data_IF_012128099831
#
_entry.id   IF_012128099831
#
_cell.length_a   1.000
_cell.length_b   1.000
_cell.length_c   1.000
_cell.angle_alpha   90.00
_cell.angle_beta   90.00
_cell.angle_gamma   90.00
#
_symmetry.space_group_name_H-M   'P 1'
#
loop_
_entity.id
_entity.type
_entity.pdbx_description
1 polymer ?
#
# COMPACT_ATOMS: atom_id res chain seq x y z
N UNK A 1 19.11 23.09 -28.45
CA UNK A 1 18.15 21.68 -27.88
C UNK A 1 19.41 20.75 -27.17
N UNK A 2 19.07 20.77 -25.82
CA UNK A 2 19.57 19.42 -25.21
C UNK A 2 18.68 19.72 -23.32
N UNK A 3 17.89 18.78 -23.86
CA UNK A 3 17.39 19.19 -22.04
C UNK A 3 17.68 17.87 -21.12
N UNK A 4 18.56 18.24 -20.51
CA UNK A 4 19.10 16.93 -19.38
C UNK A 4 18.01 17.38 -18.35
N UNK A 5 17.36 15.95 -17.92
CA UNK A 5 16.52 16.12 -16.73
C UNK A 5 17.18 15.11 -16.24
N UNK A 6 17.98 16.18 -15.13
CA UNK A 6 18.19 15.06 -14.08
C UNK A 6 17.03 14.63 -12.92
N UNK A 7 16.93 13.20 -12.87
CA UNK A 7 16.84 12.06 -12.26
C UNK A 7 16.90 12.63 -10.78
N UNK A 8 16.23 13.18 -10.08
CA UNK A 8 16.40 13.28 -8.30
C UNK A 8 15.60 12.12 -7.74
N UNK A 9 17.13 11.23 -7.89
CA UNK A 9 16.91 10.03 -6.19
C UNK A 9 17.58 10.79 -5.13
N UNK A 10 15.96 11.60 -4.31
CA UNK A 10 16.04 11.53 -3.08
C UNK A 10 16.33 10.08 -2.03
N UNK A 11 17.24 9.84 -1.88
CA UNK A 11 17.55 8.96 -0.79
C UNK A 11 17.90 9.46 0.54
N UNK A 12 16.66 9.71 1.35
CA UNK A 12 16.69 10.01 3.12
C UNK A 12 16.91 8.95 3.93
N UNK A 13 18.00 8.29 4.08
CA UNK A 13 18.22 7.30 5.36
C UNK A 13 17.50 7.94 7.18
N UNK A 14 16.46 7.30 7.09
CA UNK A 14 16.06 7.62 8.44
C UNK A 14 15.39 6.72 9.41
N UNK A 15 15.88 6.58 10.46
CA UNK A 15 15.23 4.71 11.60
C UNK A 15 13.74 5.35 11.19
N UNK A 16 13.14 4.59 11.67
CA UNK A 16 11.43 4.45 12.18
C UNK A 16 10.67 5.24 11.30
N UNK A 17 9.31 4.80 10.68
CA UNK A 17 8.01 5.78 10.21
C UNK A 17 7.25 6.15 11.58
N UNK A 18 7.96 7.48 11.96
CA UNK A 18 7.63 8.79 12.86
C UNK A 18 6.53 9.13 12.67
N UNK A 19 5.66 8.60 11.76
CA UNK A 19 4.16 8.99 11.84
C UNK A 19 3.35 9.58 10.44
N UNK A 20 4.75 10.84 9.94
CA UNK A 20 4.41 11.25 9.11
C UNK A 20 4.91 10.42 7.99
N UNK A 21 5.82 9.57 7.98
CA UNK A 21 5.77 8.80 6.60
C UNK A 21 4.58 7.80 6.62
N UNK A 22 3.87 6.94 7.34
CA UNK A 22 2.56 6.57 7.14
C UNK A 22 1.55 7.45 7.03
N UNK A 23 1.34 8.48 7.39
CA UNK A 23 0.46 9.90 7.00
C UNK A 23 0.80 10.04 5.36
N UNK A 24 1.80 10.33 5.06
CA UNK A 24 2.28 10.61 3.33
C UNK A 24 2.11 9.45 2.68
N UNK A 25 2.17 8.00 3.49
CA UNK A 25 2.01 7.39 2.79
C UNK A 25 -0.12 6.85 2.74
N UNK A 26 -0.38 6.86 3.37
CA UNK A 26 -1.96 7.00 3.64
C UNK A 26 -2.71 7.91 2.36
N UNK A 27 -2.10 9.39 2.78
CA UNK A 27 -2.25 10.24 1.53
C UNK A 27 -2.36 9.97 0.19
N UNK A 28 -0.93 9.27 -0.48
CA UNK A 28 -0.58 9.13 -1.44
C UNK A 28 -1.59 7.52 -2.23
N UNK A 29 -1.51 6.82 -1.07
CA UNK A 29 -2.86 5.81 -1.47
C UNK A 29 -4.42 6.24 -1.69
N UNK A 30 -4.62 7.20 -0.96
CA UNK A 30 -6.04 8.02 -0.75
C UNK A 30 -6.18 8.98 -2.35
N UNK A 31 -4.99 9.19 -2.76
CA UNK A 31 -5.34 10.18 -4.34
C UNK A 31 -5.79 8.94 -5.04
N UNK A 32 -5.15 7.64 -4.96
CA UNK A 32 -5.13 6.82 -6.52
C UNK A 32 -6.46 5.71 -6.26
N UNK A 33 -6.36 5.08 -4.58
CA UNK A 33 -7.35 4.37 -4.35
C UNK A 33 -8.93 4.20 -4.44
N UNK A 34 -9.18 5.52 -3.40
CA UNK A 34 -10.49 5.51 -2.90
C UNK A 34 -11.45 6.47 -4.33
N UNK A 35 -12.75 6.02 -3.91
CA UNK A 35 -14.07 6.02 -5.40
C UNK A 35 -13.28 4.90 -6.14
N UNK A 36 -12.29 3.82 -6.27
CA UNK A 36 -12.39 2.55 -6.92
C UNK A 36 -12.77 1.32 -6.82
N UNK A 37 -13.30 0.51 -7.27
CA UNK A 37 -13.43 -0.32 -6.87
C UNK A 37 -12.36 -1.85 -7.97
N UNK A 38 -12.25 -2.80 -6.23
CA UNK A 38 -11.17 -3.67 -6.43
C UNK A 38 -12.09 -4.70 -7.75
N UNK A 39 -10.33 -5.00 -8.00
CA UNK A 39 -10.48 -6.32 -9.47
C UNK A 39 -10.15 -7.35 -8.45
N UNK A 40 -8.85 -7.55 -7.66
CA UNK A 40 -8.44 -8.26 -7.37
C UNK A 40 -7.98 -7.63 -5.50
N UNK A 41 -7.92 -8.84 -4.85
CA UNK A 41 -7.15 -8.69 -3.56
C UNK A 41 -6.85 -9.81 -3.29
N UNK A 42 -5.34 -10.50 -2.99
CA UNK A 42 -4.24 -11.00 -2.24
C UNK A 42 -3.99 -10.96 -0.77
N UNK A 43 -4.37 -11.21 0.22
CA UNK A 43 -3.80 -11.23 1.33
C UNK A 43 -4.00 -12.61 2.37
N UNK A 44 -3.27 -13.99 1.91
CA UNK A 44 -2.76 -14.91 2.41
C UNK A 44 -3.17 -14.95 4.02
N UNK A 45 -2.07 -14.08 4.32
CA UNK A 45 -2.11 -13.88 5.98
C UNK A 45 -2.93 -13.23 6.58
N UNK A 46 -4.32 -12.48 6.06
CA UNK A 46 -5.20 -11.97 6.87
C UNK A 46 -6.40 -12.73 7.12
N UNK A 47 -6.45 -12.15 8.63
CA UNK A 47 -7.35 -13.12 9.30
C UNK A 47 -8.24 -12.38 9.33
N UNK A 48 -10.04 -13.06 8.76
CA UNK A 48 -10.94 -11.94 8.55
C UNK A 48 -11.18 -12.10 7.00
N UNK A 49 -12.67 -11.73 6.87
CA UNK A 49 -13.30 -11.74 5.65
C UNK A 49 -12.69 -10.65 4.54
N UNK A 50 -12.50 -10.85 3.31
CA UNK A 50 -12.01 -10.29 2.27
C UNK A 50 -13.17 -9.76 1.58
N UNK A 51 -12.35 -8.79 0.91
CA UNK A 51 -13.42 -7.79 -0.16
C UNK A 51 -13.55 -9.28 -1.53
N UNK A 52 -14.92 -8.77 -1.88
CA UNK A 52 -14.98 -9.04 -3.44
C UNK A 52 -14.88 -8.40 -4.29
N UNK A 53 -14.42 -8.95 -5.66
CA UNK A 53 -14.38 -8.03 -6.57
C UNK A 53 -15.62 -7.20 -6.92
N UNK A 54 -15.78 -5.83 -7.45
CA UNK A 54 -16.28 -5.07 -7.48
C UNK A 54 -16.56 -4.01 -5.86
N UNK A 55 -16.11 -4.22 -5.06
CA UNK A 55 -16.22 -3.38 -4.14
C UNK A 55 -15.55 -2.60 -3.83
N UNK A 56 -16.20 -1.06 -3.62
CA UNK A 56 -15.57 0.19 -3.71
C UNK A 56 -14.66 0.54 -2.42
N UNK A 57 -13.83 0.82 -2.62
CA UNK A 57 -12.57 1.33 -1.31
C UNK A 57 -12.92 3.08 -1.04
N UNK A 58 -13.84 3.17 -0.04
CA UNK A 58 -14.35 4.33 0.27
C UNK A 58 -13.48 5.41 1.30
N UNK A 59 -12.85 4.92 1.65
CA UNK A 59 -11.60 6.06 2.72
C UNK A 59 -10.18 4.90 2.71
N UNK A 60 -9.19 6.12 2.76
CA UNK A 60 -7.78 5.38 3.50
C UNK A 60 -7.76 6.51 4.46
N UNK A 61 -6.84 5.80 6.03
CA UNK A 61 -6.10 6.74 6.71
C UNK A 61 -5.42 6.46 7.36
N UNK A 62 -4.57 7.26 8.34
CA UNK A 62 -3.90 7.08 9.29
C UNK A 62 -3.48 6.97 10.59
N UNK A 63 -3.66 6.18 11.23
CA UNK A 63 -4.33 6.35 12.78
C UNK A 63 -2.74 5.41 13.57
N UNK A 64 -2.23 7.15 13.99
CA UNK A 64 -1.14 6.64 14.79
C UNK A 64 0.41 5.96 13.78
N UNK A 65 0.33 4.49 14.20
CA UNK A 65 1.35 3.49 13.48
C UNK A 65 0.42 2.90 12.65
N UNK A 66 -0.52 2.74 12.55
CA UNK A 66 -1.91 1.92 11.24
C UNK A 66 -2.54 2.92 10.21
N UNK A 67 -2.46 2.18 9.16
CA UNK A 67 -2.77 2.37 8.00
C UNK A 67 -4.19 1.68 7.68
N UNK A 68 -5.62 2.06 7.57
CA UNK A 68 -6.56 1.59 7.63
C UNK A 68 -6.83 1.61 5.76
N UNK A 69 -7.51 0.85 5.25
CA UNK A 69 -8.58 0.66 4.26
C UNK A 69 -9.87 0.49 4.56
N UNK A 70 -11.16 1.40 3.78
CA UNK A 70 -12.18 1.70 4.39
C UNK A 70 -12.63 0.78 2.99
N UNK A 71 -13.77 -0.32 3.26
CA UNK A 71 -14.20 -0.59 1.51
C UNK A 71 -16.08 -0.06 2.30
N UNK A 72 -16.81 -0.05 1.11
CA UNK A 72 -18.48 -0.12 1.25
C UNK A 72 -19.12 -0.65 1.85
N UNK A 73 -18.49 -1.70 1.89
CA UNK A 73 -19.40 -2.99 2.43
C UNK A 73 -19.43 -3.28 4.31
N UNK A 74 -18.63 -2.29 4.78
CA UNK A 74 -18.03 -2.27 5.98
C UNK A 74 -16.77 -3.07 6.92
N UNK A 75 -16.04 -3.38 5.77
CA UNK A 75 -14.87 -4.12 6.18
C UNK A 75 -13.70 -2.94 5.86
N UNK A 76 -12.45 -3.40 6.78
CA UNK A 76 -11.68 -2.46 7.10
C UNK A 76 -10.43 -3.41 7.14
N UNK A 77 -9.28 -2.88 6.13
CA UNK A 77 -8.40 -3.73 6.21
C UNK A 77 -7.54 -2.73 7.00
N UNK A 78 -6.81 -3.25 7.96
CA UNK A 78 -5.83 -2.72 9.14
C UNK A 78 -4.30 -3.21 8.63
N UNK A 79 -3.48 -2.01 8.47
CA UNK A 79 -2.06 -2.65 8.05
C UNK A 79 -1.25 -2.09 9.38
N UNK A 80 -0.09 -2.87 9.79
CA UNK A 80 1.18 -2.10 10.77
C UNK A 80 2.31 -2.22 10.51
N UNK A 81 2.54 -1.22 9.94
CA UNK A 81 4.19 -0.90 8.73
C UNK A 81 5.22 -1.45 9.74
N UNK A 82 5.08 -1.57 10.72
CA UNK A 82 6.34 -1.13 12.21
C UNK A 82 7.78 -0.57 11.62
N UNK A 83 8.90 -0.89 11.50
CA UNK A 83 9.87 -0.39 11.16
C UNK A 83 10.56 -0.09 9.91
N UNK A 84 9.68 -1.33 9.25
CA UNK A 84 10.22 -1.50 7.44
C UNK A 84 9.11 -2.05 7.30
N UNK A 85 8.21 -1.96 7.03
CA UNK A 85 6.77 -2.19 6.41
C UNK A 85 6.55 -0.97 5.12
N UNK A 86 6.32 -0.90 3.72
CA UNK A 86 5.57 0.00 2.90
C UNK A 86 4.97 -0.62 2.45
N UNK A 87 4.42 0.67 1.45
CA UNK A 87 3.22 0.37 0.74
C UNK A 87 3.35 1.24 -0.62
N UNK A 88 3.96 0.31 -1.89
CA UNK A 88 4.22 0.83 -2.64
C UNK A 88 3.20 0.55 -3.89
N UNK A 89 3.17 1.40 -5.15
CA UNK A 89 1.63 1.53 -6.06
C UNK A 89 2.46 1.19 -7.93
N UNK A 90 1.91 0.59 -8.43
CA UNK A 90 2.42 -0.25 -9.30
C UNK A 90 0.90 0.12 -10.39
N UNK A 91 1.34 -0.23 -11.67
CA UNK A 91 0.11 -0.81 -12.79
C UNK A 91 0.07 -2.28 -12.59
N UNK A 92 -0.50 -2.93 -13.26
CA UNK A 92 -0.90 -4.03 -13.81
C UNK A 92 -0.05 -4.67 -14.81
N UNK A 93 0.78 -5.45 -14.28
CA UNK A 93 1.70 -6.22 -15.02
C UNK A 93 3.39 -5.77 -14.60
N UNK A 94 3.25 -4.19 -13.72
CA UNK A 94 4.47 -3.59 -13.66
C UNK A 94 5.15 -4.76 -12.60
N UNK A 95 6.58 -4.82 -13.13
CA UNK A 95 7.84 -5.93 -12.46
C UNK A 95 7.50 -4.84 -10.89
N UNK A 96 7.50 -5.54 -9.68
CA UNK A 96 7.40 -4.84 -8.56
C UNK A 96 8.91 -4.67 -8.09
N UNK A 97 9.54 -3.38 -7.34
CA UNK A 97 10.83 -3.20 -6.79
C UNK A 97 11.30 -4.41 -5.25
N UNK A 98 10.04 -5.19 -5.00
CA UNK A 98 10.28 -6.10 -3.52
C UNK A 98 10.13 -7.04 -3.89
N UNK A 99 10.96 -8.47 -3.65
CA UNK A 99 10.43 -9.53 -3.12
C UNK A 99 9.19 -9.77 -3.21
N UNK A 100 8.30 -11.32 -4.41
CA UNK A 100 7.11 -11.30 -4.03
C UNK A 100 6.77 -11.75 -2.14
N UNK A 101 7.93 -12.58 -1.61
CA UNK A 101 7.42 -13.00 -0.31
C UNK A 101 7.36 -12.25 1.05
N UNK A 102 7.83 -10.95 0.27
CA UNK A 102 7.59 -9.67 1.17
C UNK A 102 6.17 -9.23 1.35
N UNK A 103 5.29 -9.51 0.22
CA UNK A 103 3.83 -8.77 0.22
C UNK A 103 3.46 -9.62 1.11
N UNK A 104 2.18 -8.80 1.72
CA UNK A 104 1.45 -9.38 2.59
C UNK A 104 -0.09 -8.99 2.00
N UNK A 105 0.22 -7.82 1.39
CA UNK A 105 -1.38 -7.50 0.84
C UNK A 105 -1.43 -6.85 -0.47
N UNK A 106 -2.03 -7.65 -1.87
CA UNK A 106 -2.02 -7.04 -3.17
C UNK A 106 -3.77 -6.52 -3.29
N UNK A 107 -3.25 -5.55 -3.83
CA UNK A 107 -4.84 -4.78 -3.64
C UNK A 107 -4.83 -4.31 -5.10
N UNK A 108 -5.82 -4.77 -6.53
CA UNK A 108 -6.08 -4.28 -7.39
C UNK A 108 -7.41 -3.60 -7.73
N UNK A 109 -7.30 -2.30 -8.44
CA UNK A 109 -8.63 -1.34 -8.63
C UNK A 109 -8.64 -1.24 -9.91
N UNK A 110 -9.93 -0.77 -10.65
CA UNK A 110 -10.42 -0.87 -11.73
C UNK A 110 -9.60 -0.22 -13.04
N UNK A 111 -8.71 0.97 -12.50
CA UNK A 111 -7.74 1.18 -13.57
C UNK A 111 -6.73 0.37 -13.39
N UNK A 112 -6.16 -0.40 -13.12
CA UNK A 112 -5.38 -1.39 -13.35
C UNK A 112 -4.09 -0.77 -12.56
N UNK A 113 -4.28 -0.24 -11.33
CA UNK A 113 -3.54 0.31 -10.22
C UNK A 113 -3.05 -0.41 -9.17
N UNK A 114 -2.18 -1.25 -8.83
CA UNK A 114 -2.18 -2.28 -7.88
C UNK A 114 -1.44 -1.95 -6.70
N UNK A 115 -1.88 -1.51 -5.58
CA UNK A 115 -1.21 -1.30 -4.26
C UNK A 115 -0.55 -2.74 -3.73
N UNK A 116 0.67 -2.52 -3.42
CA UNK A 116 1.44 -3.89 -2.73
C UNK A 116 1.71 -3.34 -1.35
N UNK A 117 1.38 -4.27 -0.22
CA UNK A 117 1.91 -3.98 1.16
C UNK A 117 3.26 -5.05 1.04
N UNK A 118 4.34 -4.23 1.27
CA UNK A 118 5.59 -5.15 1.57
C UNK A 118 5.86 -4.95 3.20
N UNK A 119 5.73 -5.80 3.80
CA UNK A 119 6.47 -5.88 5.06
C UNK A 119 7.35 -6.32 5.42
N UNK A 120 8.60 -5.89 6.41
CA UNK A 120 10.05 -6.84 6.73
C UNK A 120 9.55 -8.24 7.02
N UNK A 121 10.67 -9.35 6.24
CA UNK A 121 11.11 -10.27 7.82
C UNK A 121 10.88 -10.25 8.74
N UNK A 122 10.14 -10.28 9.73
CA UNK A 122 10.47 -10.54 10.85
C UNK A 122 11.79 -11.30 11.13
N UNK A 123 12.58 -10.52 11.95
CA UNK A 123 13.82 -11.21 12.66
C UNK A 123 13.38 -11.72 13.90
N UNK A 124 13.35 -13.02 13.94
CA UNK A 124 13.06 -13.71 15.32
C UNK A 124 14.01 -12.88 16.47
N UNK A 125 13.13 -12.12 17.31
CA UNK A 125 13.96 -12.52 18.09
C UNK A 125 13.79 -13.81 19.24
#
# INVERSE_FOLDING_TARGET
>A
MARGTASAVVSYAARVPEGDTIFKTARNLRTVLVGRSIVRFDAPRLIGPRPRPGTRIDAVESRGKHLLVHFADGRVLHTHLQMSGTWHLYRHGERWRQPIQRARVVLEVDDGTVAVCFLARSSKY
#
